data_IF_363538135793
#
_entry.id   IF_363538135793
#
_cell.length_a   1.000
_cell.length_b   1.000
_cell.length_c   1.000
_cell.angle_alpha   90.00
_cell.angle_beta   90.00
_cell.angle_gamma   90.00
#
_symmetry.space_group_name_H-M   'P 1'
#
loop_
_entity.id
_entity.type
_entity.pdbx_description
1 polymer ?
#
# COMPACT_ATOMS: atom_id res chain seq x y z
N UNK A 1 -22.77 21.12 -13.67
CA UNK A 1 -21.93 19.72 -13.83
C UNK A 1 -20.83 19.50 -12.87
N UNK A 2 -20.59 18.79 -12.03
CA UNK A 2 -20.03 18.64 -11.17
C UNK A 2 -18.39 18.13 -11.56
N UNK A 3 -17.16 19.14 -11.51
CA UNK A 3 -16.16 19.08 -11.51
C UNK A 3 -15.00 19.64 -10.62
N UNK A 4 -14.29 18.93 -10.59
CA UNK A 4 -13.00 19.43 -9.72
C UNK A 4 -11.47 18.92 -9.83
N UNK A 5 -10.39 19.75 -9.58
CA UNK A 5 -8.93 19.59 -10.17
C UNK A 5 -8.06 18.96 -8.81
N UNK A 6 -7.28 18.13 -9.08
CA UNK A 6 -6.58 17.75 -7.76
C UNK A 6 -5.55 16.96 -8.10
N UNK A 7 -4.25 16.85 -7.38
CA UNK A 7 -3.19 16.04 -7.68
C UNK A 7 -3.36 14.64 -7.73
N UNK A 8 -3.06 13.59 -8.00
CA UNK A 8 -3.33 12.28 -8.14
C UNK A 8 -2.12 11.15 -7.98
N UNK A 9 -2.09 10.28 -7.44
CA UNK A 9 -1.37 9.03 -7.73
C UNK A 9 -2.12 8.00 -8.72
N UNK A 10 -1.38 7.38 -9.97
CA UNK A 10 -2.23 6.86 -10.78
C UNK A 10 -2.16 5.30 -10.32
N UNK A 11 -3.38 4.58 -9.93
CA UNK A 11 -3.38 3.47 -9.66
C UNK A 11 -3.33 2.20 -10.47
N UNK A 12 -4.17 2.33 -11.07
CA UNK A 12 -4.12 1.72 -12.76
C UNK A 12 -4.98 2.30 -14.07
N UNK A 13 -4.49 1.67 -15.38
CA UNK A 13 -5.24 1.98 -16.55
C UNK A 13 -5.67 1.08 -17.25
N UNK A 14 -6.89 0.79 -17.47
CA UNK A 14 -7.20 -0.34 -18.08
C UNK A 14 -7.76 0.20 -19.65
N UNK A 15 -7.56 -0.64 -20.90
CA UNK A 15 -7.82 -0.25 -22.30
C UNK A 15 -9.76 -0.59 -21.77
N UNK A 16 -10.30 0.15 -22.14
CA UNK A 16 -12.07 -0.13 -22.54
C UNK A 16 -12.45 0.37 -23.92
N UNK A 17 -12.81 -0.85 -24.60
CA UNK A 17 -13.78 -0.60 -26.02
C UNK A 17 -11.89 0.28 -27.06
N UNK A 18 -12.31 0.83 -28.25
CA UNK A 18 -10.86 0.75 -29.24
C UNK A 18 -10.27 1.86 -28.59
N UNK A 19 -10.54 2.75 -28.13
CA UNK A 19 -10.02 4.56 -28.02
C UNK A 19 -10.24 5.00 -26.46
N UNK A 20 -10.98 4.39 -25.73
CA UNK A 20 -10.61 4.69 -24.23
C UNK A 20 -10.09 3.76 -22.82
N UNK A 21 -9.23 4.68 -22.25
CA UNK A 21 -8.94 4.17 -21.31
C UNK A 21 -10.24 4.48 -19.78
N UNK A 22 -10.58 3.35 -18.56
CA UNK A 22 -10.88 3.56 -17.40
C UNK A 22 -9.45 3.42 -16.71
N UNK A 23 -9.12 4.70 -15.80
CA UNK A 23 -8.01 5.16 -15.21
C UNK A 23 -8.68 5.14 -13.99
N UNK A 24 -7.97 4.59 -13.02
CA UNK A 24 -8.13 4.63 -11.49
C UNK A 24 -6.79 5.41 -10.72
N UNK A 25 -7.30 6.52 -10.44
CA UNK A 25 -6.15 7.56 -9.65
C UNK A 25 -7.20 7.64 -7.88
N UNK A 26 -5.79 8.00 -6.82
CA UNK A 26 -6.03 7.90 -5.44
C UNK A 26 -5.25 9.51 -5.66
N UNK A 27 -6.70 10.81 -5.91
CA UNK A 27 -6.48 12.25 -5.71
C UNK A 27 -6.54 12.17 -4.01
N UNK A 28 -5.58 13.64 -3.93
CA UNK A 28 -5.46 13.68 -2.81
C UNK A 28 -6.37 14.27 -1.87
N UNK A 29 -7.41 15.10 -2.16
CA UNK A 29 -8.70 15.34 -1.74
C UNK A 29 -10.06 14.59 -1.90
N UNK A 30 -10.02 14.24 -3.02
CA UNK A 30 -11.29 13.25 -3.05
C UNK A 30 -11.06 12.08 -3.47
N UNK A 31 -10.10 11.69 -2.69
CA UNK A 31 -9.43 9.70 -2.45
C UNK A 31 -9.60 9.22 -3.64
N UNK A 32 -10.53 8.34 -3.74
CA UNK A 32 -10.00 7.26 -5.02
C UNK A 32 -11.19 7.44 -6.06
N UNK A 33 -10.90 7.42 -7.36
CA UNK A 33 -11.66 7.56 -8.59
C UNK A 33 -11.09 6.87 -9.67
N UNK A 34 -12.68 6.47 -10.15
CA UNK A 34 -12.42 5.97 -11.88
C UNK A 34 -12.73 7.27 -12.70
N UNK A 35 -11.98 7.46 -13.62
CA UNK A 35 -12.44 8.69 -14.81
C UNK A 35 -12.21 7.59 -16.15
N UNK A 36 -12.87 7.64 -17.01
CA UNK A 36 -13.03 7.65 -18.73
C UNK A 36 -12.02 8.61 -19.25
N UNK A 37 -10.94 8.28 -19.69
CA UNK A 37 -10.12 9.38 -20.66
C UNK A 37 -10.48 8.79 -22.44
N UNK A 38 -10.49 9.38 -22.82
CA UNK A 38 -10.55 9.14 -24.05
C UNK A 38 -9.63 9.60 -25.50
N UNK A 39 -9.72 8.61 -26.16
CA UNK A 39 -8.85 8.83 -27.67
C UNK A 39 -7.46 8.86 -27.06
N UNK A 40 -7.00 7.31 -26.30
CA UNK A 40 -5.75 7.67 -25.97
C UNK A 40 -4.70 7.12 -27.02
N UNK A 41 -5.18 6.82 -28.10
CA UNK A 41 -4.23 6.14 -29.62
C UNK A 41 -3.60 7.85 -30.06
N UNK A 42 -4.10 8.89 -29.94
CA UNK A 42 -3.62 10.24 -30.05
C UNK A 42 -2.83 10.75 -29.58
N UNK A 43 -2.11 10.88 -28.17
CA UNK A 43 -1.39 10.68 -27.07
C UNK A 43 -0.30 10.16 -26.42
N UNK A 44 0.61 10.17 -25.97
CA UNK A 44 1.21 9.13 -25.29
C UNK A 44 0.85 8.90 -23.89
N UNK A 45 -0.77 9.01 -23.96
CA UNK A 45 -1.07 8.76 -22.52
C UNK A 45 -0.64 7.84 -21.51
N UNK A 46 -0.22 6.44 -21.90
CA UNK A 46 0.02 5.23 -22.12
C UNK A 46 1.46 5.12 -20.75
N UNK A 47 2.33 6.06 -21.26
CA UNK A 47 3.34 6.36 -20.34
C UNK A 47 2.83 7.27 -19.15
N UNK A 48 2.14 8.05 -19.42
CA UNK A 48 1.75 8.89 -18.09
C UNK A 48 0.96 8.49 -17.52
N UNK A 49 -0.09 7.28 -17.54
CA UNK A 49 -0.44 7.33 -16.66
C UNK A 49 -0.11 5.55 -16.19
N UNK A 50 1.29 5.28 -16.44
CA UNK A 50 1.88 4.08 -15.60
C UNK A 50 1.43 3.90 -13.95
N UNK A 51 1.00 2.79 -13.43
CA UNK A 51 0.49 3.21 -11.90
C UNK A 51 2.02 3.37 -11.08
N UNK A 52 1.83 4.40 -9.53
CA UNK A 52 2.91 5.06 -9.39
C UNK A 52 2.66 6.37 -9.94
N UNK A 53 2.47 6.70 -11.20
CA UNK A 53 3.10 8.36 -11.96
C UNK A 53 2.02 8.94 -11.09
N UNK A 54 2.56 10.42 -10.56
CA UNK A 54 2.05 11.87 -10.12
C UNK A 54 1.38 12.57 -11.15
N UNK A 55 0.13 12.42 -11.26
CA UNK A 55 -0.43 13.62 -12.55
C UNK A 55 -1.47 14.49 -11.39
N UNK A 56 -1.54 16.13 -12.55
CA UNK A 56 -3.02 16.32 -12.13
C UNK A 56 -4.05 15.89 -12.77
N UNK A 57 -5.21 15.83 -12.36
CA UNK A 57 -6.11 15.21 -12.81
C UNK A 57 -7.80 16.47 -12.39
N UNK A 58 -7.99 16.59 -14.07
CA UNK A 58 -9.67 17.37 -14.38
C UNK A 58 -10.35 16.40 -14.12
N UNK A 59 -11.32 15.91 -13.55
CA UNK A 59 -12.71 15.21 -13.60
C UNK A 59 -13.82 16.11 -13.50
N UNK A 60 -14.29 15.33 -14.33
CA UNK A 60 -15.90 16.29 -15.14
C UNK A 60 -17.15 15.01 -15.07
N UNK A 61 -18.18 15.47 -14.46
CA UNK A 61 -19.39 14.29 -14.84
C UNK A 61 -20.42 14.81 -14.52
N UNK A 62 -21.46 14.15 -15.62
CA UNK A 62 -23.05 14.85 -15.28
C UNK A 62 -23.65 14.62 -14.42
N UNK A 63 -23.50 14.07 -13.62
CA UNK A 63 -23.99 13.64 -12.31
C UNK A 63 -22.96 12.95 -11.13
N UNK A 64 -22.65 13.50 -9.85
CA UNK A 64 -21.60 13.27 -9.31
C UNK A 64 -21.36 12.04 -8.73
N UNK A 65 -22.62 10.78 -8.85
CA UNK A 65 -22.32 9.45 -8.80
C UNK A 65 -22.04 8.75 -9.85
N UNK A 66 -21.61 9.13 -11.25
CA UNK A 66 -21.12 8.71 -12.86
C UNK A 66 -19.58 8.92 -12.61
N UNK A 67 -19.06 7.52 -13.47
CA UNK A 67 -17.37 7.80 -13.14
C UNK A 67 -16.79 9.10 -13.70
N UNK A 68 -17.37 10.19 -14.68
CA UNK A 68 -17.22 10.66 -15.50
C UNK A 68 -15.96 10.57 -16.17
N UNK A 69 -15.14 11.72 -17.03
CA UNK A 69 -14.15 12.11 -17.48
C UNK A 69 -13.05 12.52 -16.74
N UNK A 70 -11.97 12.00 -17.87
CA UNK A 70 -10.53 12.28 -16.84
C UNK A 70 -9.89 13.44 -17.97
N UNK A 71 -8.87 14.51 -17.50
CA UNK A 71 -7.94 15.27 -18.62
C UNK A 71 -7.05 15.09 -17.34
N UNK A 72 -5.94 14.65 -18.24
CA UNK A 72 -4.96 13.82 -16.79
C UNK A 72 -3.30 15.02 -17.78
N UNK A 73 -2.50 14.87 -16.85
CA UNK A 73 -1.70 15.84 -17.40
C UNK A 73 -0.29 15.32 -16.13
N UNK A 74 0.89 14.61 -16.95
CA UNK A 74 1.97 14.38 -15.96
C UNK A 74 2.84 15.35 -15.40
N UNK A 75 2.69 14.85 -13.89
CA UNK A 75 3.89 15.56 -13.37
C UNK A 75 4.92 14.75 -13.46
N UNK A 76 5.13 13.63 -12.13
CA UNK A 76 6.21 12.76 -11.91
C UNK A 76 6.06 11.33 -12.88
N UNK A 77 6.87 11.00 -13.49
CA UNK A 77 7.60 9.32 -13.71
C UNK A 77 8.13 8.56 -12.93
N UNK A 78 7.33 8.17 -11.98
CA UNK A 78 7.59 7.98 -11.22
C UNK A 78 8.57 6.05 -11.60
N UNK A 79 7.35 5.16 -12.43
CA UNK A 79 7.61 4.15 -12.94
C UNK A 79 8.71 4.21 -13.80
N UNK A 80 9.40 5.27 -14.83
CA UNK A 80 10.73 5.09 -15.23
C UNK A 80 11.96 5.92 -13.97
N UNK A 81 11.34 6.44 -13.49
CA UNK A 81 12.59 6.27 -12.70
C UNK A 81 13.76 5.30 -11.96
N UNK A 82 12.45 4.59 -11.81
CA UNK A 82 12.77 2.86 -11.07
C UNK A 82 12.75 1.80 -12.33
N UNK A 83 12.90 2.08 -13.11
CA UNK A 83 12.71 0.84 -14.37
C UNK A 83 13.44 0.03 -14.17
N UNK A 84 14.28 -0.04 -14.08
CA UNK A 84 15.82 -0.99 -14.05
C UNK A 84 15.94 -1.93 -12.63
N UNK A 85 14.81 -1.60 -11.60
CA UNK A 85 15.04 -1.78 -10.42
C UNK A 85 13.98 -2.94 -10.35
N UNK A 86 13.89 -4.00 -10.38
CA UNK A 86 12.58 -5.01 -10.53
C UNK A 86 11.60 -5.04 -9.28
N UNK A 87 12.53 -4.87 -7.85
CA UNK A 87 12.08 -5.13 -6.79
C UNK A 87 11.14 -3.85 -6.12
N UNK A 88 11.93 -2.81 -6.50
CA UNK A 88 11.37 -1.50 -6.31
C UNK A 88 9.87 -1.08 -7.16
N UNK A 89 9.87 -1.57 -8.33
CA UNK A 89 9.15 -1.69 -8.76
C UNK A 89 7.93 -2.60 -8.89
N UNK A 90 8.07 -3.42 -8.23
CA UNK A 90 7.49 -4.48 -8.07
C UNK A 90 6.30 -3.75 -6.44
N UNK A 91 7.71 -3.17 -6.01
CA UNK A 91 6.45 -2.76 -4.68
C UNK A 91 5.70 -1.50 -5.04
N UNK A 92 5.79 -0.90 -5.74
CA UNK A 92 5.06 -0.03 -6.42
C UNK A 92 3.68 -0.33 -6.53
N UNK A 93 3.56 -1.56 -7.56
CA UNK A 93 2.63 -2.05 -8.14
C UNK A 93 2.33 -2.82 -7.01
N UNK A 94 2.78 -3.11 -5.84
CA UNK A 94 1.86 -3.79 -5.26
C UNK A 94 1.14 -2.37 -4.21
N UNK A 95 1.81 -1.63 -3.77
CA UNK A 95 1.11 -0.07 -3.74
C UNK A 95 -0.05 0.27 -3.97
N UNK A 96 0.10 0.28 -5.21
CA UNK A 96 -1.30 0.50 -6.18
C UNK A 96 -2.08 -0.29 -6.04
N UNK A 97 -2.25 -1.48 -6.53
CA UNK A 97 -2.94 -3.01 -6.18
C UNK A 97 -3.32 -3.08 -4.71
N UNK A 98 -2.91 -2.60 -3.61
CA UNK A 98 -3.32 -2.69 -2.43
C UNK A 98 -4.55 -1.23 -2.39
N UNK A 99 -4.47 -0.51 -2.74
CA UNK A 99 -5.18 0.72 -2.75
C UNK A 99 -6.13 0.81 -3.10
N UNK A 100 -6.13 -0.13 -4.94
CA UNK A 100 -7.33 -0.06 -5.46
C UNK A 100 -8.06 -1.37 -4.88
N UNK A 101 -7.78 -2.25 -4.68
CA UNK A 101 -8.69 -3.21 -4.00
C UNK A 101 -9.45 -3.10 -2.55
N UNK A 102 -8.25 -1.87 -1.49
CA UNK A 102 -8.96 -1.27 0.17
C UNK A 102 -9.52 -0.24 0.18
N UNK A 103 -9.15 0.49 -0.69
CA UNK A 103 -10.17 1.59 -0.32
C UNK A 103 -11.56 2.09 -1.28
N UNK A 104 -12.84 2.17 -0.40
CA UNK A 104 -13.32 2.73 -1.22
C UNK A 104 -13.46 4.09 -1.99
N UNK A 105 -14.11 4.23 -3.16
CA UNK A 105 -14.07 4.98 -3.88
C UNK A 105 -14.94 6.56 -3.33
N UNK A 106 -14.22 7.67 -3.90
CA UNK A 106 -15.08 8.74 -3.18
C UNK A 106 -14.62 9.14 -2.10
N UNK A 107 -14.13 8.66 -1.11
CA UNK A 107 -13.89 9.05 0.50
C UNK A 107 -12.32 9.08 0.35
N UNK A 108 -12.33 10.86 1.24
CA UNK A 108 -11.01 11.34 1.23
C UNK A 108 -10.22 10.58 2.16
N UNK A 109 -9.07 10.20 1.69
CA UNK A 109 -7.72 9.48 2.35
C UNK A 109 -6.74 10.18 1.87
N UNK A 110 -6.70 11.52 2.53
CA UNK A 110 -5.31 12.73 2.11
C UNK A 110 -4.69 11.96 2.98
N UNK A 111 -4.17 11.24 4.43
CA UNK A 111 -3.24 11.24 5.27
C UNK A 111 -2.76 9.74 4.09
N UNK A 112 -3.49 8.73 3.22
CA UNK A 112 -2.92 7.47 2.49
C UNK A 112 -2.11 8.47 1.54
N UNK A 113 -2.75 9.50 0.68
CA UNK A 113 -2.05 10.12 -0.09
C UNK A 113 -0.83 10.28 -0.12
N UNK A 114 -0.59 11.18 1.00
CA UNK A 114 0.72 12.05 1.72
C UNK A 114 1.83 10.82 1.95
N UNK A 115 1.38 9.57 2.91
CA UNK A 115 1.88 8.64 3.21
C UNK A 115 2.31 8.10 1.13
N UNK A 116 1.57 7.74 0.72
CA UNK A 116 2.18 7.04 -0.83
C UNK A 116 2.54 8.07 -1.39
N UNK A 117 2.67 9.30 -1.35
CA UNK A 117 4.08 10.12 -1.92
C UNK A 117 4.99 10.02 -1.31
N UNK A 118 4.99 10.03 0.03
CA UNK A 118 6.33 10.20 0.60
C UNK A 118 7.10 8.87 0.46
N UNK A 119 6.16 7.58 0.61
CA UNK A 119 7.12 6.35 0.03
C UNK A 119 7.14 6.40 -1.21
N UNK A 120 6.81 6.72 -2.10
CA UNK A 120 7.21 7.17 -3.80
C UNK A 120 8.52 8.27 -3.47
N UNK A 121 8.21 9.29 -3.01
CA UNK A 121 9.73 9.47 -2.40
C UNK A 121 10.64 8.71 -1.96
N UNK A 122 10.62 8.20 -0.79
CA UNK A 122 11.38 6.90 -0.50
C UNK A 122 12.00 6.34 -1.65
N UNK A 123 11.26 5.56 -2.71
CA UNK A 123 11.36 4.59 -3.28
C UNK A 123 12.32 4.84 -4.39
N UNK A 124 12.65 6.53 -4.90
CA UNK A 124 13.08 6.88 -5.76
C UNK A 124 14.08 7.52 -5.71
N UNK A 125 14.38 7.59 -4.23
CA UNK A 125 15.62 8.60 -3.61
C UNK A 125 17.30 7.37 -4.14
N UNK A 126 17.67 7.95 -4.73
CA UNK A 126 19.38 7.23 -4.92
C UNK A 126 20.12 7.78 -4.00
N UNK A 127 19.96 7.15 -2.88
CA UNK A 127 21.19 7.04 -2.27
C UNK A 127 21.82 5.35 -1.95
N UNK A 128 23.42 5.33 -2.79
CA UNK A 128 23.81 3.77 -2.69
C UNK A 128 24.35 3.35 -1.19
N UNK A 129 24.41 4.52 -0.18
CA UNK A 129 24.56 3.39 0.58
C UNK A 129 23.66 3.43 2.07
N UNK A 130 21.95 4.04 1.22
CA UNK A 130 20.77 3.17 2.05
C UNK A 130 19.78 2.03 1.26
N UNK A 131 20.49 1.49 0.69
CA UNK A 131 19.68 0.90 -0.47
C UNK A 131 18.29 0.05 -0.40
N UNK A 132 18.36 -0.97 1.16
CA UNK A 132 17.42 -1.45 1.43
C UNK A 132 15.95 -1.17 2.48
N UNK A 133 16.33 0.17 3.04
CA UNK A 133 15.69 0.93 3.57
C UNK A 133 14.46 0.98 3.32
N UNK A 134 13.92 1.44 2.33
CA UNK A 134 13.00 1.86 1.57
C UNK A 134 11.74 0.15 1.95
N UNK A 135 11.89 -0.65 2.75
CA UNK A 135 11.53 -2.06 2.45
C UNK A 135 10.77 -2.16 3.95
N UNK A 136 11.47 -1.40 4.96
CA UNK A 136 11.05 -0.63 5.93
C UNK A 136 9.80 0.07 5.82
N UNK A 137 10.25 0.99 5.02
CA UNK A 137 9.25 1.95 4.94
C UNK A 137 8.09 1.11 4.18
N UNK A 138 7.79 0.78 3.58
CA UNK A 138 6.86 -0.21 2.76
C UNK A 138 6.11 -0.91 3.77
N UNK A 139 6.41 -1.55 4.76
CA UNK A 139 5.95 -2.13 5.95
C UNK A 139 5.06 -1.38 6.47
N UNK A 140 5.99 0.00 7.06
CA UNK A 140 5.09 0.91 7.90
C UNK A 140 4.22 1.28 7.21
N UNK A 141 3.97 1.91 5.59
CA UNK A 141 3.12 2.31 4.92
C UNK A 141 2.22 1.64 4.95
N UNK A 142 2.08 -0.32 4.67
CA UNK A 142 1.10 -1.64 5.00
C UNK A 142 0.00 -1.21 6.25
N UNK A 143 1.07 -0.73 7.28
CA UNK A 143 0.39 -0.38 8.50
C UNK A 143 -0.40 0.87 8.85
N UNK A 144 0.42 1.84 8.52
CA UNK A 144 -0.09 3.17 8.04
C UNK A 144 -1.56 3.10 6.98
N UNK A 145 -1.82 1.92 5.77
CA UNK A 145 -3.16 1.77 5.24
C UNK A 145 -4.14 0.76 6.34
N UNK A 146 -3.80 0.12 6.89
CA UNK A 146 -4.56 -1.09 7.84
C UNK A 146 -5.13 -0.07 8.97
N UNK A 147 -4.43 1.46 9.35
CA UNK A 147 -4.80 1.81 10.86
C UNK A 147 -6.06 2.58 9.97
N UNK A 148 -5.66 3.20 8.61
CA UNK A 148 -6.73 4.22 7.89
C UNK A 148 -8.00 3.38 7.73
N UNK A 149 -8.00 2.43 7.57
CA UNK A 149 -9.32 1.49 7.31
C UNK A 149 -9.89 1.08 8.50
N UNK A 150 -9.47 1.43 9.93
CA UNK A 150 -10.12 1.05 10.90
C UNK A 150 -9.19 -0.38 11.61
N UNK A 151 -8.23 -0.40 11.11
CA UNK A 151 -7.22 -2.08 11.85
C UNK A 151 -5.99 -1.36 12.41
N UNK A 152 -5.83 -0.88 13.29
CA UNK A 152 -5.05 0.23 14.07
C UNK A 152 -3.93 -1.05 14.73
N UNK A 153 -3.00 -1.14 14.54
CA UNK A 153 -1.67 -2.38 15.42
C UNK A 153 -1.44 -1.56 16.42
N UNK A 154 -1.24 -1.82 17.64
CA UNK A 154 -0.76 -0.97 19.10
C UNK A 154 0.36 -1.55 19.45
N UNK A 155 1.84 -1.32 19.14
CA UNK A 155 2.78 -1.93 18.94
C UNK A 155 3.56 -1.42 19.96
N UNK A 156 3.31 -0.38 20.81
CA UNK A 156 4.08 -0.06 21.80
C UNK A 156 3.93 -0.46 23.53
N UNK A 157 3.06 -0.95 23.72
CA UNK A 157 3.33 -2.00 24.81
C UNK A 157 2.64 -3.13 24.66
N UNK A 158 3.25 -4.02 25.98
CA UNK A 158 2.41 -5.73 25.91
C UNK A 158 0.88 -5.50 26.63
N UNK A 159 0.08 -6.43 25.42
CA UNK A 159 -1.41 -6.55 25.74
C UNK A 159 -1.45 -7.12 27.09
N UNK A 160 -0.65 -7.99 27.62
CA UNK A 160 -0.76 -8.70 28.81
C UNK A 160 -0.07 -8.32 30.19
N UNK A 161 1.13 -7.50 30.20
CA UNK A 161 1.53 -7.21 31.20
C UNK A 161 2.07 -5.90 31.44
N UNK A 162 1.59 -4.86 30.01
CA UNK A 162 1.19 -3.68 29.86
C UNK A 162 3.11 -3.12 29.55
N UNK A 163 4.10 -3.68 29.68
CA UNK A 163 5.56 -3.57 29.82
C UNK A 163 5.62 -3.09 28.15
N UNK A 164 6.59 -2.01 28.14
CA UNK A 164 7.00 -1.27 26.91
C UNK A 164 8.36 -1.94 26.76
N UNK A 165 9.18 -3.24 27.22
CA UNK A 165 9.61 -3.61 27.24
C UNK A 165 10.22 -5.23 26.53
N UNK A 166 10.84 -6.33 26.19
CA UNK A 166 11.06 -7.38 25.96
C UNK A 166 9.15 -7.77 24.83
N UNK A 167 9.51 -6.45 23.97
CA UNK A 167 8.26 -6.90 23.14
C UNK A 167 9.05 -8.11 22.12
N UNK A 168 8.10 -8.70 21.61
CA UNK A 168 8.47 -9.68 20.29
C UNK A 168 7.87 -10.42 19.62
N UNK A 169 6.46 -10.13 20.34
CA UNK A 169 5.69 -10.89 19.18
C UNK A 169 4.42 -9.79 19.09
N UNK A 170 3.49 -10.13 17.73
CA UNK A 170 2.14 -9.23 17.94
C UNK A 170 0.76 -10.51 17.72
N UNK A 171 -0.36 -10.34 18.75
CA UNK A 171 -1.14 -10.99 18.89
C UNK A 171 -1.55 -11.05 17.49
N UNK A 172 -1.99 -11.91 16.82
CA UNK A 172 -3.41 -12.03 15.56
C UNK A 172 -4.51 -11.58 15.64
N UNK A 173 -5.15 -11.75 17.38
CA UNK A 173 -6.51 -11.56 17.58
C UNK A 173 -6.55 -9.93 17.86
N UNK A 174 -5.69 -9.54 18.35
CA UNK A 174 -6.14 -8.33 18.96
C UNK A 174 -5.22 -6.95 18.22
N UNK A 175 -3.92 -7.42 17.58
CA UNK A 175 -3.06 -6.69 16.83
C UNK A 175 -2.52 -5.73 18.27
N UNK A 176 -2.00 -6.38 18.72
CA UNK A 176 -1.14 -5.54 19.95
C UNK A 176 -0.10 -6.21 20.36
N UNK A 177 1.28 -5.45 20.64
CA UNK A 177 2.75 -6.07 21.22
C UNK A 177 2.12 -7.23 22.23
N UNK A 178 3.20 -7.80 22.31
CA UNK A 178 3.44 -9.14 23.23
C UNK A 178 4.54 -9.29 23.95
N UNK A 179 5.11 -9.03 25.26
CA UNK A 179 6.34 -9.40 25.22
C UNK A 179 6.46 -10.90 25.45
N UNK A 180 7.90 -11.14 25.86
CA UNK A 180 8.56 -12.65 26.03
C UNK A 180 7.56 -12.93 26.92
N UNK A 181 7.72 -12.24 27.90
CA UNK A 181 6.84 -12.89 29.74
C UNK A 181 5.27 -13.43 29.43
N UNK A 182 4.62 -12.58 28.81
CA UNK A 182 3.03 -12.26 28.10
C UNK A 182 2.71 -13.32 27.44
N UNK A 183 3.58 -14.00 26.89
CA UNK A 183 3.52 -14.68 25.22
C UNK A 183 3.47 -16.21 26.37
N UNK A 184 4.43 -16.54 26.94
CA UNK A 184 4.20 -17.77 27.67
C UNK A 184 3.99 -18.66 26.21
N UNK A 185 3.45 -19.69 27.08
CA UNK A 185 2.96 -20.99 26.31
C UNK A 185 2.16 -20.46 24.66
N UNK A 186 1.51 -19.13 24.15
CA UNK A 186 1.11 -18.76 23.06
C UNK A 186 1.98 -18.44 22.11
N UNK A 187 3.58 -18.26 22.61
CA UNK A 187 4.44 -18.05 21.49
C UNK A 187 4.29 -18.37 20.07
N UNK A 188 3.91 -19.90 20.04
CA UNK A 188 4.30 -19.93 18.80
C UNK A 188 2.67 -19.44 17.69
N UNK A 189 1.96 -19.43 18.29
CA UNK A 189 0.59 -18.44 17.41
C UNK A 189 0.65 -16.79 17.21
N UNK A 190 1.58 -16.86 18.04
CA UNK A 190 2.13 -15.04 17.68
C UNK A 190 2.72 -15.22 16.70
N UNK A 191 2.57 -13.64 16.02
CA UNK A 191 3.41 -13.23 15.06
C UNK A 191 4.60 -12.58 15.39
N UNK A 192 6.06 -12.81 14.98
CA UNK A 192 6.98 -12.12 15.17
C UNK A 192 6.93 -10.51 15.63
N UNK A 193 7.16 -9.89 15.66
CA UNK A 193 7.24 -7.94 15.68
C UNK A 193 8.68 -8.02 15.62
N UNK A 194 9.37 -7.25 14.25
CA UNK A 194 10.76 -6.99 13.79
C UNK A 194 11.29 -5.29 14.81
N UNK A 195 12.72 -5.88 14.50
CA UNK A 195 12.90 -4.07 15.73
C UNK A 195 12.66 -3.29 15.18
N UNK A 196 12.26 -2.40 13.45
CA UNK A 196 11.92 -1.44 13.19
C UNK A 196 10.48 -1.25 13.15
N UNK A 197 9.81 -2.04 14.02
CA UNK A 197 8.28 -1.80 13.96
C UNK A 197 8.24 -1.95 16.07
N UNK A 198 9.58 -1.43 16.50
CA UNK A 198 9.60 -1.84 17.97
C UNK A 198 9.89 -2.67 18.65
N UNK A 199 10.48 -3.74 18.13
CA UNK A 199 10.75 -5.46 18.81
C UNK A 199 12.07 -5.53 18.80
N UNK A 200 11.86 -5.65 20.42
CA UNK A 200 13.20 -6.47 21.07
C UNK A 200 13.95 -7.30 20.52
N UNK A 201 14.85 -7.08 19.46
CA UNK A 201 15.87 -8.09 18.43
C UNK A 201 15.84 -9.74 18.88
N UNK A 202 14.85 -10.44 18.15
CA UNK A 202 14.47 -11.90 18.01
C UNK A 202 14.89 -12.18 17.05
N UNK A 203 15.19 -11.88 15.65
CA UNK A 203 14.90 -12.26 14.58
C UNK A 203 16.78 -12.12 14.38
N UNK A 204 17.39 -11.44 15.14
CA UNK A 204 18.95 -11.79 14.79
C UNK A 204 19.17 -10.39 13.59
N UNK A 205 20.51 -10.41 13.06
CA UNK A 205 21.10 -8.98 12.37
C UNK A 205 20.58 -9.53 10.85
N UNK A 206 19.54 -10.36 10.28
CA UNK A 206 19.33 -10.39 8.92
C UNK A 206 18.13 -9.76 8.79
N UNK A 207 18.55 -8.53 7.87
CA UNK A 207 17.47 -7.63 7.49
C UNK A 207 16.39 -8.11 6.42
N UNK A 208 16.25 -8.63 5.97
CA UNK A 208 15.60 -9.07 4.67
C UNK A 208 14.21 -10.38 6.20
N UNK A 209 14.93 -11.05 6.74
CA UNK A 209 14.14 -11.72 8.32
C UNK A 209 13.27 -10.86 8.69
N UNK A 210 13.68 -9.07 9.09
CA UNK A 210 12.84 -8.41 9.66
C UNK A 210 12.05 -8.32 8.60
N UNK A 211 12.24 -7.56 7.65
CA UNK A 211 11.10 -7.64 6.61
C UNK A 211 9.89 -8.02 6.28
N UNK A 212 11.30 -9.55 6.24
CA UNK A 212 9.18 -10.45 6.03
C UNK A 212 8.83 -11.25 7.45
N UNK A 213 9.18 -10.94 8.43
CA UNK A 213 8.28 -10.51 9.74
C UNK A 213 7.26 -9.40 10.15
N UNK A 214 7.73 -8.30 9.68
CA UNK A 214 6.94 -7.06 8.96
C UNK A 214 5.72 -7.70 8.14
N UNK A 215 6.44 -7.96 7.02
CA UNK A 215 4.98 -8.44 5.70
C UNK A 215 4.27 -9.96 6.42
N UNK A 216 4.38 -10.66 7.27
CA UNK A 216 3.88 -11.60 7.86
C UNK A 216 2.38 -10.67 8.48
N UNK A 217 2.97 -9.79 9.52
CA UNK A 217 1.62 -9.19 10.19
C UNK A 217 1.16 -8.63 9.02
N UNK A 218 1.02 -7.60 8.64
CA UNK A 218 0.14 -7.15 7.68
C UNK A 218 -0.45 -7.92 6.54
N UNK A 219 -0.05 -8.98 6.29
CA UNK A 219 -0.57 -10.09 5.36
C UNK A 219 -1.66 -10.87 6.22
N UNK A 220 -1.20 -10.89 7.05
CA UNK A 220 -1.91 -11.61 8.55
C UNK A 220 -3.46 -10.92 8.78
N UNK A 221 -3.24 -9.13 8.90
CA UNK A 221 -4.63 -8.66 9.30
C UNK A 221 -5.44 -7.86 7.72
N UNK A 222 -4.80 -8.06 6.59
CA UNK A 222 -5.13 -7.64 5.23
C UNK A 222 -5.77 -8.86 5.33
N UNK A 223 -5.42 -10.14 4.92
CA UNK A 223 -6.44 -11.55 4.54
C UNK A 223 -7.35 -11.69 5.84
N UNK A 224 -7.18 -11.45 7.25
CA UNK A 224 -8.19 -12.33 8.45
C UNK A 224 -9.15 -11.41 8.85
N UNK A 225 -8.54 -9.80 8.02
CA UNK A 225 -9.51 -8.68 8.92
C UNK A 225 -10.36 -8.02 7.92
N UNK A 226 -9.72 -7.73 6.68
CA UNK A 226 -10.08 -6.90 5.37
C UNK A 226 -11.14 -7.72 4.34
N UNK A 227 -10.14 -8.96 4.02
CA UNK A 227 -10.67 -9.52 2.99
C UNK A 227 -11.87 -10.50 3.70
N UNK A 228 -12.15 -11.11 4.65
CA UNK A 228 -13.37 -11.66 5.49
C UNK A 228 -14.66 -10.47 5.41
N UNK A 229 -14.26 -9.33 6.08
CA UNK A 229 -15.29 -8.20 5.98
C UNK A 229 -15.89 -7.49 4.43
N UNK A 230 -15.00 -8.02 3.65
CA UNK A 230 -14.90 -7.34 2.07
C UNK A 230 -16.44 -8.43 1.41
N UNK A 231 -16.23 -9.57 1.50
CA UNK A 231 -16.59 -10.99 0.63
C UNK A 231 -16.85 -11.79 1.70
N UNK A 232 -18.55 -12.16 1.88
CA UNK A 232 -18.82 -13.21 2.61
C UNK A 232 -19.10 -14.86 1.76
N UNK A 233 -18.73 -14.50 0.42
CA UNK A 233 -19.10 -15.58 -0.18
C UNK A 233 -17.63 -16.16 -1.22
N UNK A 234 -16.61 -15.59 -1.24
CA UNK A 234 -15.69 -16.31 -1.64
C UNK A 234 -14.04 -15.57 -1.06
N UNK A 235 -13.12 -17.00 -0.95
CA UNK A 235 -11.83 -16.66 -0.45
C UNK A 235 -10.62 -15.64 -1.32
N UNK A 236 -10.80 -14.64 -1.11
CA UNK A 236 -9.57 -13.52 -1.79
C UNK A 236 -8.79 -13.57 -1.17
N UNK A 237 -7.70 -13.69 -2.64
CA UNK A 237 -6.36 -13.80 -1.79
C UNK A 237 -6.07 -12.21 -1.58
N UNK A 238 -5.18 -11.63 -1.49
CA UNK A 238 -3.94 -10.29 -1.31
C UNK A 238 -4.20 -10.48 -3.44
N UNK A 239 -3.48 -8.94 -3.34
CA UNK A 239 -3.44 -8.85 -4.63
C UNK A 239 -2.20 -9.32 -5.16
N UNK A 240 -2.38 -10.16 -6.42
CA UNK A 240 -0.67 -10.70 -7.11
C UNK A 240 0.33 -9.57 -7.11
N UNK A 241 0.22 -8.43 -7.52
CA UNK A 241 1.59 -7.46 -7.37
C UNK A 241 2.39 -7.89 -5.88
N UNK A 242 1.53 -7.62 -4.81
CA UNK A 242 2.04 -8.11 -3.28
C UNK A 242 2.42 -9.50 -2.67
N UNK A 243 1.39 -10.17 -3.54
CA UNK A 243 1.56 -11.71 -3.43
C UNK A 243 3.51 -11.73 -4.04
N UNK A 244 3.68 -11.48 -5.16
CA UNK A 244 4.67 -11.50 -5.95
C UNK A 244 5.81 -10.96 -5.41
N UNK A 245 5.23 -9.48 -5.03
CA UNK A 245 6.88 -9.13 -4.20
C UNK A 245 7.27 -9.69 -2.98
N UNK A 246 6.09 -10.11 -2.06
CA UNK A 246 7.12 -11.19 -0.73
C UNK A 246 7.51 -12.05 -1.41
N UNK A 247 7.35 -12.94 -2.41
CA UNK A 247 8.25 -14.11 -2.83
C UNK A 247 9.16 -13.57 -3.46
N UNK A 248 9.57 -12.54 -4.14
CA UNK A 248 10.75 -11.57 -4.69
C UNK A 248 11.68 -11.54 -3.46
N UNK A 249 11.42 -11.16 -2.42
CA UNK A 249 12.05 -10.79 -0.90
C UNK A 249 12.28 -12.59 0.07
N UNK A 250 11.92 -12.83 -0.20
CA UNK A 250 11.91 -14.73 0.15
C UNK A 250 13.17 -15.76 -0.22
N UNK A 251 13.58 -14.92 -1.41
CA UNK A 251 14.45 -15.15 -2.30
C UNK A 251 15.59 -14.35 -2.09
N UNK A 252 16.08 -13.87 -1.40
CA UNK A 252 16.81 -12.71 -0.56
C UNK A 252 17.68 -13.24 0.59
#
# INVERSE_FOLDING_TARGET
MPEWNDQGIVLSAKKYGEKGLIINVLSENHGRHLGWFNNYKSKNILADVQPGNLVNVFWKSRLIEQMGKFKIELISSVSGKIFDEKLKLQALNSVCSLLEKFLPERQNYSQIFNATNAFIDLLTFQDESKNDYWMEGYVKWEIGVLSSIGFSLDLNRCAVTGSDTNLLFVSPKTGKAVSKEGAGRHAPRLLLLPSFLGGDNVIGSNFYKEILAGLNITSYFFKNKLLLSINTNKPTNLPNPRIRFVELIEKL
#
